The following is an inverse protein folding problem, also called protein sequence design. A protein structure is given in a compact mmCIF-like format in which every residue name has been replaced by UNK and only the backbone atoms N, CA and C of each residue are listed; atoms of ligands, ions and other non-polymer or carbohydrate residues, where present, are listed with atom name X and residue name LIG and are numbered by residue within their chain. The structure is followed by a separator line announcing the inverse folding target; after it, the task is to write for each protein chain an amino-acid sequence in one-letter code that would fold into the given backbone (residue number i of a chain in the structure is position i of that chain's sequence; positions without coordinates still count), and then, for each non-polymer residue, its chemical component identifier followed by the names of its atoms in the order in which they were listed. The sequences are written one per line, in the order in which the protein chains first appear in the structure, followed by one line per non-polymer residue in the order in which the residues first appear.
data_IF_034160654376
#
_entry.id   IF_034160654376
#
_cell.length_a   1.000
_cell.length_b   1.000
_cell.length_c   1.000
_cell.angle_alpha   90.00
_cell.angle_beta   90.00
_cell.angle_gamma   90.00
#
_symmetry.space_group_name_H-M   'P 1'
#
loop_
_entity.id
_entity.type
_entity.pdbx_description
1 polymer ?
#
# COMPACT_ATOMS: atom_id res chain seq x y z
N UNK A 1 -6.12 -11.90 -17.00
CA UNK A 1 -5.49 -10.78 -17.94
C UNK A 1 -4.62 -10.25 -17.87
N UNK A 2 -3.76 -10.66 -18.59
CA UNK A 2 -2.40 -10.16 -18.38
C UNK A 2 -2.26 -8.68 -19.44
N UNK A 3 -2.09 -7.31 -19.21
CA UNK A 3 -2.19 -6.16 -20.07
C UNK A 3 -0.71 -6.27 -20.59
N UNK A 4 -1.04 -6.33 -21.57
CA UNK A 4 0.52 -6.12 -22.79
C UNK A 4 1.15 -5.00 -22.23
N UNK A 5 2.48 -5.16 -22.08
CA UNK A 5 3.76 -4.68 -21.95
C UNK A 5 4.12 -3.09 -22.25
N UNK A 6 3.13 -2.75 -23.89
CA UNK A 6 3.39 -2.08 -25.14
C UNK A 6 2.24 -1.17 -24.35
N UNK A 7 0.79 -1.04 -23.42
CA UNK A 7 0.55 -0.74 -23.15
C UNK A 7 0.86 0.23 -21.96
N UNK A 8 1.97 0.68 -21.63
CA UNK A 8 2.09 1.60 -20.31
C UNK A 8 0.56 2.94 -20.92
N UNK A 9 0.14 3.35 -20.00
CA UNK A 9 -1.08 4.33 -20.16
C UNK A 9 0.10 5.75 -20.53
N UNK A 10 -0.02 6.41 -21.41
CA UNK A 10 0.68 7.66 -22.13
C UNK A 10 0.20 8.44 -21.40
N UNK A 11 0.73 9.46 -20.76
CA UNK A 11 0.23 10.60 -19.61
C UNK A 11 -0.31 11.90 -21.52
N UNK A 12 -1.77 11.64 -21.06
CA UNK A 12 -2.59 12.19 -22.10
C UNK A 12 -2.71 13.96 -21.34
N UNK A 13 -2.95 14.17 -19.63
CA UNK A 13 -3.17 15.38 -19.27
C UNK A 13 -2.53 15.18 -17.98
N UNK A 14 -1.48 16.47 -17.20
CA UNK A 14 -1.12 16.47 -16.30
C UNK A 14 -1.85 18.04 -15.41
N UNK A 15 -2.36 17.80 -14.19
CA UNK A 15 -2.33 18.85 -13.12
C UNK A 15 -1.49 19.00 -12.33
N UNK A 16 -0.98 19.78 -11.74
CA UNK A 16 0.00 19.79 -10.46
C UNK A 16 -1.71 20.62 -9.45
N UNK A 17 -1.09 19.07 -8.48
CA UNK A 17 -2.44 19.20 -7.44
C UNK A 17 -1.97 20.14 -6.88
N UNK A 18 -2.68 20.99 -6.36
CA UNK A 18 -2.97 22.55 -5.73
C UNK A 18 -2.76 21.73 -3.67
N UNK A 19 -1.36 22.09 -3.11
CA UNK A 19 -0.84 22.02 -1.80
C UNK A 19 -2.71 22.45 -0.96
N UNK A 20 -3.25 21.20 -0.36
CA UNK A 20 -4.53 21.32 0.61
C UNK A 20 -3.63 21.16 2.05
N UNK A 21 -3.36 22.55 2.69
CA UNK A 21 -3.16 22.45 4.27
C UNK A 21 -4.04 21.27 4.90
N UNK A 22 -3.62 20.31 5.49
CA UNK A 22 -3.80 19.55 6.18
C UNK A 22 -3.72 19.28 7.82
N UNK A 23 -4.63 20.02 8.79
CA UNK A 23 -4.25 19.91 10.09
C UNK A 23 -4.12 18.62 10.14
N UNK A 24 -3.41 17.72 11.01
CA UNK A 24 -3.05 16.70 11.18
C UNK A 24 -4.45 16.22 12.07
N UNK A 25 -5.55 15.47 11.56
CA UNK A 25 -6.31 15.18 12.66
C UNK A 25 -5.73 14.98 13.94
N UNK A 26 -5.75 15.53 15.08
CA UNK A 26 -5.69 15.34 16.47
C UNK A 26 -6.01 13.62 16.97
N UNK A 27 -5.42 12.68 17.22
CA UNK A 27 -5.51 11.78 17.30
C UNK A 27 -6.63 12.10 18.87
N UNK A 28 -7.83 11.51 18.63
CA UNK A 28 -8.79 12.06 19.62
C UNK A 28 -9.15 10.43 19.72
N UNK A 29 -8.58 10.59 21.18
CA UNK A 29 -8.93 8.49 21.53
C UNK A 29 -10.68 9.01 21.54
N UNK A 30 -10.72 8.20 20.58
CA UNK A 30 -12.18 7.46 20.88
C UNK A 30 -12.04 6.39 22.02
N UNK A 31 -12.92 6.39 22.38
CA UNK A 31 -12.93 5.07 23.56
C UNK A 31 -12.59 3.46 22.73
N UNK A 32 -11.63 2.79 22.69
CA UNK A 32 -11.22 1.74 22.09
C UNK A 32 -12.37 1.20 22.17
N UNK A 33 -12.66 0.71 20.36
CA UNK A 33 -13.60 -0.10 20.07
C UNK A 33 -13.14 -1.77 21.50
N UNK A 34 -14.27 -2.21 21.44
CA UNK A 34 -14.41 -2.88 22.28
C UNK A 34 -13.10 -3.94 21.97
N UNK A 35 -11.89 -4.41 22.81
CA UNK A 35 -10.74 -5.72 22.50
C UNK A 35 -11.35 -6.69 22.85
N UNK A 36 -12.29 -7.19 21.52
CA UNK A 36 -12.54 -8.61 20.98
C UNK A 36 -10.79 -8.66 21.15
N UNK A 37 -10.51 -10.10 21.39
CA UNK A 37 -8.96 -10.61 21.65
C UNK A 37 -7.82 -10.61 20.78
N UNK A 38 -7.10 -11.31 20.21
CA UNK A 38 -6.39 -11.07 18.99
C UNK A 38 -7.85 -12.20 18.25
N UNK A 39 -7.89 -11.10 17.87
CA UNK A 39 -9.01 -11.48 16.33
C UNK A 39 -7.82 -11.92 15.15
N UNK A 40 -7.82 -13.07 15.05
CA UNK A 40 -7.56 -13.77 14.00
C UNK A 40 -8.40 -13.56 12.94
N UNK A 41 -7.72 -12.19 12.53
CA UNK A 41 -8.44 -11.71 11.06
C UNK A 41 -7.83 -12.63 10.23
N UNK A 42 -8.43 -13.79 9.48
CA UNK A 42 -7.66 -14.73 8.82
C UNK A 42 -6.36 -14.23 8.34
N UNK A 43 -5.39 -14.87 8.26
CA UNK A 43 -4.19 -14.49 8.05
C UNK A 43 -4.15 -14.07 6.45
N UNK A 44 -4.23 -13.08 5.75
CA UNK A 44 -4.23 -12.94 4.22
C UNK A 44 -2.23 -13.35 4.12
N UNK A 45 -2.62 -14.72 3.55
CA UNK A 45 -1.27 -15.73 4.14
C UNK A 45 -0.46 -14.84 2.54
N UNK A 46 0.21 -14.06 2.94
CA UNK A 46 1.16 -13.38 2.02
C UNK A 46 2.54 -14.54 1.84
N UNK A 47 2.17 -14.92 0.10
CA UNK A 47 3.13 -15.83 0.08
C UNK A 47 4.80 -14.93 -0.05
N UNK A 48 4.63 -13.98 0.28
CA UNK A 48 6.05 -13.56 0.02
C UNK A 48 6.83 -13.88 1.45
N UNK A 49 8.05 -14.98 1.37
CA UNK A 49 8.43 -15.27 1.94
C UNK A 49 9.55 -14.06 3.13
N UNK A 50 9.39 -12.53 2.77
CA UNK A 50 9.87 -11.73 4.14
C UNK A 50 8.69 -11.16 4.17
N UNK A 51 7.50 -11.11 4.00
CA UNK A 51 6.37 -10.55 4.83
C UNK A 51 6.65 -10.26 6.16
N UNK A 52 6.83 -11.14 6.82
CA UNK A 52 7.44 -11.25 8.52
C UNK A 52 7.83 -9.92 8.77
N UNK A 53 9.07 -10.02 7.92
CA UNK A 53 9.98 -8.40 8.13
C UNK A 53 9.57 -7.40 7.87
N UNK A 54 8.32 -7.15 7.16
CA UNK A 54 7.89 -5.59 6.28
C UNK A 54 6.75 -5.19 7.53
N UNK A 55 7.74 -4.86 8.84
CA UNK A 55 6.97 -4.54 10.15
C UNK A 55 5.72 -3.58 10.02
N UNK A 56 6.41 -2.71 8.63
CA UNK A 56 5.57 -1.44 8.27
C UNK A 56 3.66 -2.04 7.72
N UNK A 57 3.14 -3.13 7.70
CA UNK A 57 2.10 -3.71 6.71
C UNK A 57 1.37 -4.90 8.09
N UNK A 58 2.17 -5.19 9.18
CA UNK A 58 2.40 -6.40 10.11
C UNK A 58 1.80 -6.31 11.53
N UNK A 59 1.47 -4.97 11.49
CA UNK A 59 1.84 -4.60 13.29
C UNK A 59 3.23 -5.09 13.94
N UNK A 60 4.20 -4.95 13.20
CA UNK A 60 5.92 -5.81 13.68
C UNK A 60 6.49 -4.55 13.70
N UNK A 61 5.78 -3.08 13.87
CA UNK A 61 6.59 -2.07 14.60
C UNK A 61 6.32 -2.31 16.22
N UNK A 62 7.33 -1.63 17.47
CA UNK A 62 6.83 -1.12 18.63
C UNK A 62 5.43 -0.59 18.89
N UNK A 63 5.03 -1.17 19.57
CA UNK A 63 3.76 -1.11 20.60
C UNK A 63 2.50 -1.77 19.02
N UNK A 64 2.78 -3.05 18.16
CA UNK A 64 2.31 -3.30 17.39
C UNK A 64 1.59 -1.94 16.18
N UNK A 65 2.14 -0.93 16.08
CA UNK A 65 2.21 0.25 15.10
C UNK A 65 2.50 -0.63 13.76
N UNK A 66 1.85 -0.12 12.66
CA UNK A 66 1.77 -0.16 11.05
C UNK A 66 1.22 0.99 9.97
N UNK A 67 0.98 1.08 8.76
CA UNK A 67 0.11 1.64 8.25
C UNK A 67 -1.52 1.22 8.03
N UNK A 68 -1.70 0.13 9.02
CA UNK A 68 -3.46 -0.55 9.13
C UNK A 68 -4.09 -0.18 7.48
N UNK A 69 -2.82 -1.07 6.41
CA UNK A 69 -3.62 -1.26 5.30
C UNK A 69 -4.29 -2.61 5.10
N UNK A 70 -4.03 -3.32 6.07
CA UNK A 70 -5.00 -4.60 6.02
C UNK A 70 -6.37 -4.74 5.96
N UNK A 71 -7.43 -3.97 6.11
CA UNK A 71 -8.77 -3.68 6.01
C UNK A 71 -8.99 -2.71 4.82
N UNK A 72 -8.22 -2.19 3.44
CA UNK A 72 -8.43 -1.89 2.55
C UNK A 72 -8.65 -3.19 1.82
N UNK A 73 -7.27 -3.68 1.96
CA UNK A 73 -6.95 -5.29 0.76
C UNK A 73 -8.42 -5.98 1.42
N UNK A 74 -8.74 -6.14 2.44
CA UNK A 74 -9.92 -7.07 2.52
C UNK A 74 -10.98 -6.43 1.91
N UNK A 75 -11.42 -5.37 1.45
CA UNK A 75 -12.15 -5.17 0.56
C UNK A 75 -11.73 -4.18 -0.44
N UNK A 76 -10.68 -5.13 -1.17
CA UNK A 76 -10.46 -4.92 -2.50
C UNK A 76 -9.31 -4.47 -2.72
N UNK A 77 -9.33 -2.92 -2.31
CA UNK A 77 -8.32 -1.97 -2.84
C UNK A 77 -6.78 -2.56 -2.69
N UNK A 78 -6.24 -2.62 -3.88
CA UNK A 78 -5.30 -2.74 -4.37
C UNK A 78 -3.81 -1.60 -4.85
N UNK A 79 -4.38 -1.07 -5.25
CA UNK A 79 -4.19 0.37 -5.92
C UNK A 79 -4.13 0.17 -7.63
N UNK A 80 -4.88 -0.99 -7.69
CA UNK A 80 -5.29 -1.43 -9.46
C UNK A 80 -5.58 -0.05 -10.35
N UNK A 81 -4.93 -0.27 -11.53
CA UNK A 81 -5.64 1.33 -12.31
C UNK A 81 -4.73 2.83 -11.65
N UNK A 82 -4.13 2.53 -10.71
CA UNK A 82 -3.46 3.97 -10.44
C UNK A 82 -1.82 3.48 -11.01
N UNK A 83 -1.20 4.66 -11.63
CA UNK A 83 0.10 4.47 -11.65
C UNK A 83 1.21 5.76 -11.14
N UNK A 84 1.88 4.73 -10.20
CA UNK A 84 3.26 5.88 -9.76
C UNK A 84 4.11 6.29 -10.25
N UNK A 85 4.70 7.36 -10.45
CA UNK A 85 5.92 7.92 -10.79
C UNK A 85 6.78 8.48 -10.05
N UNK A 86 8.30 7.48 -9.77
CA UNK A 86 9.25 7.21 -8.58
C UNK A 86 10.41 8.41 -9.10
N UNK A 87 10.86 9.29 -8.71
CA UNK A 87 11.31 10.57 -8.97
C UNK A 87 13.07 10.45 -8.63
N UNK A 88 13.35 9.57 -8.35
CA UNK A 88 15.35 9.00 -8.01
C UNK A 88 16.05 9.30 -9.05
N UNK A 89 17.44 8.19 -8.70
CA UNK A 89 18.44 7.43 -9.63
C UNK A 89 17.88 7.10 -10.72
N UNK A 90 16.94 6.02 -9.89
CA UNK A 90 16.92 4.94 -11.38
C UNK A 90 15.79 3.41 -10.57
N UNK A 91 15.24 2.94 -11.36
CA UNK A 91 14.35 1.76 -10.67
C UNK A 91 15.27 0.29 -11.33
N UNK A 92 15.37 -0.91 -10.76
CA UNK A 92 15.45 -1.77 -11.72
C UNK A 92 13.99 -2.42 -12.35
N UNK A 93 13.88 -2.23 -13.10
CA UNK A 93 12.55 -2.74 -14.45
C UNK A 93 12.44 -4.17 -14.10
N UNK A 94 13.41 -4.85 -14.28
CA UNK A 94 13.29 -6.70 -14.24
C UNK A 94 13.73 -6.77 -13.44
N UNK A 95 13.53 -6.25 -11.87
CA UNK A 95 13.15 -7.39 -10.58
C UNK A 95 12.06 -8.05 -10.82
N UNK A 96 12.29 -9.62 -10.51
CA UNK A 96 10.79 -10.14 -9.99
C UNK A 96 9.67 -9.44 -9.24
N UNK A 97 9.76 -8.99 -8.31
CA UNK A 97 8.82 -8.02 -7.87
C UNK A 97 8.42 -7.48 -8.28
N UNK A 98 9.15 -6.55 -9.56
CA UNK A 98 8.53 -4.99 -10.32
C UNK A 98 7.93 -5.24 -11.40
N UNK A 99 8.35 -6.78 -12.12
CA UNK A 99 8.54 -6.65 -13.44
C UNK A 99 7.12 -6.65 -13.76
N UNK A 100 6.49 -6.84 -13.10
CA UNK A 100 4.63 -7.23 -13.86
C UNK A 100 3.95 -6.01 -14.02
N UNK A 101 4.57 -5.02 -12.38
CA UNK A 101 3.50 -3.91 -12.35
C UNK A 101 4.81 -2.57 -12.76
N UNK A 102 5.64 -2.99 -14.02
CA UNK A 102 6.23 -2.03 -14.36
C UNK A 102 5.92 -1.95 -16.15
N UNK A 103 5.59 -0.71 -15.99
CA UNK A 103 5.64 0.19 -17.83
C UNK A 103 7.37 0.24 -18.03
#
# INVERSE_FOLDING_TARGET
MVVPKDDCAKVEWVVQQKELVRKKRSFTPTPAPPTDGPTTVNSQTFPDPLYSQQWYLNGGAEDGMDMNVGPAWARGYTGKGVVVSILDDGIQTNHPDLIDNYC
#
